data_IF_366941093014
#
_entry.id   IF_366941093014
#
_cell.length_a   1.000
_cell.length_b   1.000
_cell.length_c   1.000
_cell.angle_alpha   90.00
_cell.angle_beta   90.00
_cell.angle_gamma   90.00
#
_symmetry.space_group_name_H-M   'P 1'
#
loop_
_entity.id
_entity.type
_entity.pdbx_description
1 polymer ?
#
# COMPACT_ATOMS: atom_id res chain seq x y z
N UNK A 1 6.98 76.78 -49.18
CA UNK A 1 6.82 77.30 -48.28
C UNK A 1 5.77 76.07 -47.29
N UNK A 2 5.81 75.06 -46.60
CA UNK A 2 7.60 74.63 -45.73
C UNK A 2 6.91 73.20 -45.48
N UNK A 3 7.99 72.16 -45.43
CA UNK A 3 7.74 71.26 -45.12
C UNK A 3 7.93 70.29 -43.14
N UNK A 4 7.64 69.31 -43.21
CA UNK A 4 8.24 68.84 -41.97
C UNK A 4 6.57 67.85 -41.23
N UNK A 5 6.65 66.85 -41.56
CA UNK A 5 7.08 65.50 -41.21
C UNK A 5 7.38 64.58 -39.94
N UNK A 6 6.89 63.90 -39.54
CA UNK A 6 7.35 62.91 -38.36
C UNK A 6 6.38 62.94 -37.63
N UNK A 7 6.05 61.15 -37.22
CA UNK A 7 4.94 60.34 -36.15
C UNK A 7 5.06 60.63 -34.61
N UNK A 8 4.19 60.41 -33.82
CA UNK A 8 4.07 59.02 -33.26
C UNK A 8 2.92 58.54 -32.85
N UNK A 9 2.25 57.69 -32.62
CA UNK A 9 0.81 56.80 -32.53
C UNK A 9 1.52 56.29 -30.70
N UNK A 10 1.00 57.20 -29.59
CA UNK A 10 1.42 56.31 -28.09
C UNK A 10 -0.16 56.38 -27.29
N UNK A 11 0.07 54.99 -27.35
CA UNK A 11 -0.81 54.13 -26.80
C UNK A 11 0.00 54.42 -25.35
N UNK A 12 -0.58 55.08 -24.27
CA UNK A 12 0.03 54.95 -22.78
C UNK A 12 0.16 53.05 -22.46
N UNK A 13 0.80 52.49 -21.98
CA UNK A 13 0.72 51.09 -21.56
C UNK A 13 0.76 51.18 -20.43
N UNK A 14 -0.21 50.63 -19.48
CA UNK A 14 -0.11 50.61 -17.98
C UNK A 14 0.37 49.67 -17.80
N UNK A 15 1.60 49.65 -17.36
CA UNK A 15 2.65 48.78 -16.70
C UNK A 15 2.40 48.35 -15.26
N UNK A 16 1.97 46.62 -14.87
CA UNK A 16 1.42 46.66 -14.09
C UNK A 16 3.03 46.54 -13.05
N UNK A 17 2.33 47.14 -12.07
CA UNK A 17 2.93 46.93 -10.98
C UNK A 17 3.71 45.71 -10.45
N UNK A 18 4.80 44.96 -10.02
CA UNK A 18 4.75 43.49 -9.65
C UNK A 18 4.41 44.21 -8.16
N UNK A 19 2.92 43.58 -7.53
CA UNK A 19 2.76 43.70 -5.95
C UNK A 19 3.44 42.40 -5.63
N UNK A 20 3.77 42.76 -3.98
CA UNK A 20 4.72 41.74 -3.32
C UNK A 20 4.39 40.75 -3.03
N UNK A 21 4.72 39.30 -3.45
CA UNK A 21 4.76 38.28 -2.66
C UNK A 21 4.22 38.14 -1.62
N UNK A 22 3.28 38.32 -0.79
CA UNK A 22 3.24 37.76 0.29
C UNK A 22 3.12 36.65 0.59
N UNK A 23 3.79 36.04 1.59
CA UNK A 23 3.98 34.59 1.86
C UNK A 23 2.78 34.09 2.32
N UNK A 24 1.32 33.69 1.60
CA UNK A 24 0.26 32.78 2.34
C UNK A 24 0.55 31.67 1.77
N UNK A 25 1.46 30.82 1.38
CA UNK A 25 1.04 29.59 0.81
C UNK A 25 1.59 28.29 1.36
N UNK A 26 1.29 28.70 2.52
CA UNK A 26 1.43 27.45 3.47
C UNK A 26 0.20 26.97 4.49
N UNK A 27 -0.49 27.83 5.07
CA UNK A 27 -2.08 27.21 5.33
C UNK A 27 -2.45 26.34 4.96
N UNK A 28 -3.01 26.55 3.75
CA UNK A 28 -3.86 25.99 2.73
C UNK A 28 -2.74 24.38 2.55
N UNK A 29 -1.38 24.38 2.80
CA UNK A 29 -1.31 22.76 2.60
C UNK A 29 -0.99 22.30 3.76
N UNK A 30 -0.76 22.74 4.69
CA UNK A 30 -0.98 22.40 5.87
C UNK A 30 -2.26 21.98 6.70
N UNK A 31 -3.93 22.65 5.93
CA UNK A 31 -4.95 22.32 6.21
C UNK A 31 -5.20 20.79 5.24
N UNK A 32 -4.95 20.93 3.76
CA UNK A 32 -5.24 19.77 2.96
C UNK A 32 -4.24 18.30 3.55
N UNK A 33 -3.29 18.92 4.53
CA UNK A 33 -2.48 17.42 4.95
C UNK A 33 -3.37 17.03 5.40
N UNK A 34 -4.01 17.60 6.93
CA UNK A 34 -4.37 17.61 7.72
C UNK A 34 -5.61 16.97 7.24
N UNK A 35 -6.56 17.11 6.55
CA UNK A 35 -7.71 16.51 5.90
C UNK A 35 -7.24 15.27 5.36
N UNK A 36 -6.37 14.59 4.58
CA UNK A 36 -5.99 13.57 3.89
C UNK A 36 -5.19 12.61 5.45
N UNK A 37 -4.89 13.12 6.15
CA UNK A 37 -4.41 12.37 7.53
C UNK A 37 -5.47 11.79 7.66
N UNK A 38 -6.32 12.90 8.55
CA UNK A 38 -8.10 12.24 8.81
C UNK A 38 -8.61 11.72 8.20
N UNK A 39 -8.72 11.29 6.64
CA UNK A 39 -9.19 10.82 5.87
C UNK A 39 -8.42 8.90 5.72
N UNK A 40 -7.49 9.13 5.61
CA UNK A 40 -6.49 8.12 5.70
C UNK A 40 -6.64 6.73 6.74
N UNK A 41 -6.92 7.94 8.31
CA UNK A 41 -6.93 7.24 9.32
C UNK A 41 -8.43 6.72 9.04
N UNK A 42 -9.29 7.22 9.03
CA UNK A 42 -10.68 6.98 8.41
C UNK A 42 -10.90 5.80 7.89
N UNK A 43 -10.55 5.74 6.73
CA UNK A 43 -10.26 4.40 6.33
C UNK A 43 -9.65 3.17 6.38
N UNK A 44 -8.24 3.83 7.24
CA UNK A 44 -7.59 2.36 7.94
C UNK A 44 -8.67 1.59 9.12
N UNK A 45 -9.29 2.92 10.16
CA UNK A 45 -10.54 2.47 11.23
C UNK A 45 -11.60 1.22 10.56
N UNK A 46 -11.67 1.78 9.44
CA UNK A 46 -13.03 1.31 9.02
C UNK A 46 -12.43 -0.30 8.41
N UNK A 47 -11.42 -0.35 7.42
CA UNK A 47 -10.90 -1.40 7.62
C UNK A 47 -10.44 -2.69 8.17
N UNK A 48 -10.01 -2.20 9.33
CA UNK A 48 -9.56 -2.81 10.26
C UNK A 48 -10.80 -3.09 11.49
N UNK A 49 -12.16 -2.34 11.37
CA UNK A 49 -13.01 -2.87 12.04
C UNK A 49 -13.51 -3.68 11.00
N UNK A 50 -13.89 -3.86 10.28
CA UNK A 50 -14.43 -4.56 9.30
C UNK A 50 -13.99 -5.95 8.75
N UNK A 51 -12.27 -5.68 8.39
CA UNK A 51 -11.83 -6.77 8.28
C UNK A 51 -10.66 -8.04 9.33
N UNK A 52 -10.56 -8.77 9.58
CA UNK A 52 -9.63 -9.63 10.35
C UNK A 52 -8.16 -9.37 9.42
N UNK A 53 -7.35 -9.29 10.39
CA UNK A 53 -5.56 -9.50 9.96
C UNK A 53 -5.45 -10.81 8.87
N UNK A 54 -5.87 -11.64 9.34
CA UNK A 54 -6.37 -13.05 8.53
C UNK A 54 -7.27 -14.25 8.84
N UNK A 55 -7.99 -14.12 7.66
CA UNK A 55 -8.78 -15.19 7.73
C UNK A 55 -8.79 -16.15 8.49
N UNK A 56 -9.71 -17.52 8.71
CA UNK A 56 -9.68 -18.44 8.76
C UNK A 56 -9.52 -19.29 7.50
N UNK A 57 -8.61 -20.56 7.20
CA UNK A 57 -8.73 -21.32 5.72
C UNK A 57 -9.81 -21.19 5.49
N UNK A 58 -10.31 -20.63 3.81
CA UNK A 58 -11.45 -20.78 3.72
C UNK A 58 -11.40 -21.82 2.44
N UNK A 59 -12.16 -22.42 1.78
CA UNK A 59 -12.13 -23.63 0.71
C UNK A 59 -12.06 -22.55 -0.63
N UNK A 60 -11.37 -22.85 -1.34
CA UNK A 60 -11.04 -21.69 -2.97
C UNK A 60 -12.28 -21.78 -3.71
N UNK A 61 -13.02 -22.44 -3.88
CA UNK A 61 -14.69 -22.16 -4.28
C UNK A 61 -14.96 -20.64 -3.72
N UNK A 62 -14.77 -19.99 -2.63
CA UNK A 62 -14.99 -19.15 -1.91
C UNK A 62 -14.66 -17.68 -3.28
N UNK A 63 -13.53 -17.82 -3.73
CA UNK A 63 -13.23 -16.98 -4.59
C UNK A 63 -13.74 -17.28 -5.93
N UNK A 64 -14.50 -18.36 -6.29
CA UNK A 64 -15.24 -18.49 -7.30
C UNK A 64 -16.48 -17.57 -7.50
N UNK A 65 -16.85 -17.34 -5.98
CA UNK A 65 -18.41 -16.56 -5.88
C UNK A 65 -17.88 -15.77 -5.70
N UNK A 66 -17.31 -15.17 -5.17
CA UNK A 66 -16.66 -13.88 -4.89
C UNK A 66 -16.50 -13.07 -6.10
N UNK A 67 -16.67 -13.82 -7.19
CA UNK A 67 -16.12 -13.27 -8.65
C UNK A 67 -17.14 -13.89 -9.88
N UNK A 68 -18.31 -14.34 -9.15
CA UNK A 68 -19.65 -14.84 -10.38
C UNK A 68 -20.24 -13.93 -11.17
N UNK A 69 -19.88 -13.05 -11.10
CA UNK A 69 -20.47 -11.66 -12.38
C UNK A 69 -18.84 -11.57 -12.59
N UNK A 70 -17.80 -11.33 -12.84
CA UNK A 70 -16.92 -10.94 -12.85
C UNK A 70 -15.77 -11.69 -14.73
N UNK A 71 -17.02 -12.36 -15.01
CA UNK A 71 -16.60 -12.70 -16.38
C UNK A 71 -15.04 -13.20 -16.44
N UNK A 72 -14.21 -12.80 -16.78
CA UNK A 72 -12.90 -13.15 -17.33
C UNK A 72 -11.91 -13.33 -15.47
N UNK A 73 -12.51 -12.39 -14.58
CA UNK A 73 -12.18 -12.99 -13.45
C UNK A 73 -12.93 -14.67 -12.49
N UNK A 74 -13.84 -14.71 -13.33
CA UNK A 74 -14.22 -15.83 -12.64
C UNK A 74 -13.64 -16.71 -13.16
N UNK A 75 -13.75 -17.04 -14.80
CA UNK A 75 -12.43 -17.78 -15.19
C UNK A 75 -11.32 -18.16 -14.26
N UNK A 76 -10.25 -17.65 -13.98
CA UNK A 76 -9.54 -17.52 -13.19
C UNK A 76 -9.54 -18.04 -11.58
N UNK A 77 -10.45 -17.38 -11.19
CA UNK A 77 -11.02 -18.47 -9.71
C UNK A 77 -10.87 -19.37 -9.68
N UNK A 78 -11.86 -20.06 -11.27
CA UNK A 78 -12.00 -21.60 -11.35
C UNK A 78 -10.70 -22.30 -11.66
N UNK A 79 -9.74 -21.55 -12.45
CA UNK A 79 -8.85 -22.23 -12.46
C UNK A 79 -7.68 -22.59 -11.22
N UNK A 80 -7.61 -21.87 -10.54
CA UNK A 80 -7.08 -21.76 -9.32
C UNK A 80 -7.52 -22.69 -8.44
N UNK A 81 -9.17 -22.59 -8.21
CA UNK A 81 -9.92 -23.83 -7.53
C UNK A 81 -9.61 -25.51 -8.32
N UNK A 82 -9.21 -25.50 -9.09
CA UNK A 82 -8.51 -26.70 -9.80
C UNK A 82 -7.19 -27.19 -9.22
N UNK A 83 -6.24 -26.14 -8.35
CA UNK A 83 -4.89 -26.30 -8.42
C UNK A 83 -4.84 -25.93 -6.41
N UNK A 84 -5.69 -25.62 -5.84
CA UNK A 84 -5.72 -24.93 -4.94
C UNK A 84 -7.24 -25.82 -3.98
N UNK A 85 -6.65 -26.01 -2.97
CA UNK A 85 -8.07 -26.64 -1.67
C UNK A 85 -8.42 -25.69 -0.66
N UNK A 86 -7.91 -24.93 -0.56
CA UNK A 86 -8.01 -23.74 0.45
C UNK A 86 -6.88 -22.58 0.43
N UNK A 87 -7.67 -21.43 0.76
CA UNK A 87 -7.02 -19.96 0.79
C UNK A 87 -7.30 -19.26 2.07
N UNK A 88 -6.49 -18.01 2.35
CA UNK A 88 -6.73 -17.24 3.26
C UNK A 88 -6.63 -15.74 2.76
N UNK A 89 -7.72 -14.86 3.08
CA UNK A 89 -7.83 -13.63 3.13
C UNK A 89 -7.32 -12.66 3.71
N UNK A 90 -6.01 -11.90 3.50
CA UNK A 90 -5.26 -11.22 4.19
C UNK A 90 -6.09 -9.62 4.41
N UNK A 91 -5.90 -8.82 5.09
CA UNK A 91 -6.30 -7.60 5.40
C UNK A 91 -5.45 -6.22 4.37
N UNK A 92 -6.32 -5.72 3.61
CA UNK A 92 -5.50 -4.83 2.58
C UNK A 92 -5.10 -3.78 2.90
N UNK A 93 -4.55 -3.06 4.00
CA UNK A 93 -3.67 -2.60 5.02
C UNK A 93 -2.03 -2.05 4.59
N UNK A 94 -1.79 -2.02 3.53
CA UNK A 94 -0.03 -1.77 3.02
C UNK A 94 0.56 -2.84 3.49
N UNK A 95 0.21 -3.78 4.85
CA UNK A 95 0.89 -4.95 5.15
C UNK A 95 0.93 -6.29 4.48
N UNK A 96 -0.57 -6.66 3.71
CA UNK A 96 -0.96 -7.58 3.11
C UNK A 96 0.45 -8.52 2.54
N UNK A 97 0.86 -8.20 1.94
CA UNK A 97 2.27 -9.20 1.57
C UNK A 97 2.99 -9.68 2.72
N UNK A 98 3.50 -8.45 3.36
CA UNK A 98 4.42 -9.32 4.64
C UNK A 98 3.78 -10.19 5.27
N UNK A 99 2.62 -9.93 5.83
CA UNK A 99 1.66 -10.34 6.68
C UNK A 99 1.14 -11.92 5.91
N UNK A 100 0.98 -11.97 4.65
CA UNK A 100 0.71 -13.17 4.06
C UNK A 100 2.07 -14.43 3.84
N UNK A 101 3.00 -13.88 3.62
CA UNK A 101 4.50 -13.95 3.60
C UNK A 101 4.69 -14.86 5.05
N UNK A 102 5.00 -14.04 6.20
CA UNK A 102 5.29 -14.75 7.24
C UNK A 102 3.94 -15.58 7.96
N UNK A 103 2.74 -15.38 7.58
CA UNK A 103 1.92 -16.61 8.34
C UNK A 103 2.11 -17.51 7.29
N UNK A 104 2.17 -17.80 6.20
CA UNK A 104 2.49 -18.81 5.23
C UNK A 104 3.47 -19.35 5.74
N UNK A 105 4.55 -19.00 6.05
CA UNK A 105 5.95 -19.50 6.52
C UNK A 105 5.88 -20.32 7.56
N UNK A 106 5.24 -19.60 8.82
CA UNK A 106 4.92 -20.25 10.07
C UNK A 106 4.17 -21.66 10.17
N UNK A 107 3.07 -21.29 9.04
CA UNK A 107 1.96 -22.28 9.05
C UNK A 107 2.68 -23.93 8.71
N UNK A 108 3.38 -23.31 7.49
CA UNK A 108 4.04 -23.93 6.59
C UNK A 108 5.39 -25.24 7.64
N UNK A 109 5.99 -24.49 8.54
CA UNK A 109 6.52 -24.95 9.57
C UNK A 109 6.26 -25.54 10.72
N UNK A 110 5.04 -25.41 11.48
CA UNK A 110 4.16 -26.03 12.19
C UNK A 110 3.25 -27.22 11.63
N UNK A 111 3.13 -27.01 10.92
CA UNK A 111 2.58 -28.11 10.10
C UNK A 111 2.92 -28.99 10.02
N UNK A 112 4.42 -28.78 9.77
CA UNK A 112 5.72 -30.17 9.30
C UNK A 112 5.82 -30.87 10.70
N UNK A 113 6.30 -29.59 11.38
CA UNK A 113 7.34 -29.77 13.04
C UNK A 113 5.99 -30.86 13.67
N UNK A 114 4.73 -30.66 13.48
CA UNK A 114 3.35 -30.98 13.90
C UNK A 114 2.96 -32.99 13.90
N UNK A 115 3.65 -32.93 12.73
CA UNK A 115 3.15 -34.31 11.39
C UNK A 115 4.77 -34.55 11.86
N UNK A 116 6.06 -34.41 12.58
CA UNK A 116 6.82 -35.08 12.92
C UNK A 116 8.25 -34.98 11.82
N UNK A 117 8.22 -34.22 10.98
CA UNK A 117 8.88 -33.73 9.57
C UNK A 117 10.01 -33.17 9.97
N UNK A 118 11.35 -33.95 9.96
CA UNK A 118 12.31 -33.47 10.21
C UNK A 118 13.24 -32.47 9.62
N UNK A 119 12.70 -32.00 7.97
CA UNK A 119 13.01 -31.11 7.44
C UNK A 119 12.62 -29.42 8.08
N UNK A 120 11.18 -29.43 8.28
CA UNK A 120 10.37 -28.31 9.34
C UNK A 120 11.45 -27.99 10.54
N UNK A 121 11.54 -29.55 11.56
CA UNK A 121 12.31 -28.99 12.28
C UNK A 121 13.83 -28.22 11.80
N UNK A 122 14.26 -28.80 11.21
CA UNK A 122 15.85 -28.04 11.05
C UNK A 122 15.62 -26.70 10.32
N UNK A 123 14.32 -26.37 9.61
CA UNK A 123 13.65 -24.95 9.03
C UNK A 123 13.13 -24.13 10.44
N UNK A 124 12.54 -24.49 11.31
CA UNK A 124 12.50 -23.87 12.47
C UNK A 124 13.72 -23.36 13.20
N UNK A 125 14.57 -24.42 13.13
CA UNK A 125 16.19 -24.49 13.86
C UNK A 125 16.21 -22.63 13.24
N UNK A 126 16.57 -23.06 11.87
CA UNK A 126 17.45 -21.85 11.01
C UNK A 126 16.54 -20.67 11.18
N UNK A 127 15.10 -20.31 11.01
CA UNK A 127 14.56 -19.45 11.35
C UNK A 127 14.42 -18.80 12.57
N UNK A 128 14.48 -19.38 13.40
CA UNK A 128 14.79 -19.18 15.10
C UNK A 128 15.86 -18.58 15.04
N UNK A 129 17.63 -19.02 14.72
CA UNK A 129 18.69 -18.55 14.32
C UNK A 129 18.61 -17.28 13.87
N UNK A 130 18.03 -17.02 12.94
CA UNK A 130 18.27 -15.86 12.25
C UNK A 130 17.43 -14.81 12.65
N UNK A 131 16.27 -15.14 13.45
CA UNK A 131 15.62 -13.88 14.15
C UNK A 131 16.34 -13.79 15.26
N UNK A 132 16.69 -14.35 15.66
CA UNK A 132 17.62 -13.98 17.60
C UNK A 132 19.37 -13.21 16.62
N UNK A 133 19.50 -13.57 15.73
CA UNK A 133 20.54 -12.92 14.95
C UNK A 133 20.24 -11.29 14.58
N UNK A 134 19.23 -11.43 13.96
CA UNK A 134 18.85 -10.47 13.60
C UNK A 134 18.79 -8.84 13.74
N UNK A 135 18.86 -8.61 14.81
CA UNK A 135 18.80 -7.24 15.69
C UNK A 135 19.86 -7.31 15.59
N UNK A 136 21.27 -7.24 15.78
CA UNK A 136 22.48 -7.42 15.91
C UNK A 136 23.40 -6.89 14.85
N UNK A 137 22.04 -8.07 13.32
CA UNK A 137 23.00 -7.43 12.38
C UNK A 137 21.89 -5.68 11.76
N UNK A 138 20.72 -5.59 12.36
CA UNK A 138 20.15 -4.17 12.03
C UNK A 138 20.85 -3.14 12.99
N UNK A 139 21.53 -2.94 13.99
CA UNK A 139 21.54 -2.18 14.93
C UNK A 139 23.78 -2.25 14.30
N UNK A 140 24.08 -3.25 14.20
CA UNK A 140 25.45 -2.69 12.95
C UNK A 140 25.38 -2.21 11.80
N UNK A 141 24.05 -1.48 11.35
CA UNK A 141 23.49 -0.96 10.38
C UNK A 141 23.44 0.64 10.59
N UNK A 142 23.14 0.68 11.97
CA UNK A 142 22.67 1.74 12.40
C UNK A 142 21.68 2.35 12.27
N UNK A 143 20.71 1.20 12.85
CA UNK A 143 19.26 1.70 12.92
C UNK A 143 18.77 0.72 14.66
#
# INVERSE_FOLDING_TARGET
MTADDSQENGGGAVTPTPTPINGGQDDSQEVLRHQTDAQIKAIESEIRENQPLTSIPLPVVHLVDLYAEGGAFQRGAQYLAEKYTTMRKVRGDGNCYYRAFLYSVCEKVLRGVLTGDDGAKKELERLTTLAKGSMNKVEAQGY
#
